data_IF_855267159197
#
_entry.id   IF_855267159197
#
_cell.length_a   1.000
_cell.length_b   1.000
_cell.length_c   1.000
_cell.angle_alpha   90.00
_cell.angle_beta   90.00
_cell.angle_gamma   90.00
#
_symmetry.space_group_name_H-M   'P 1'
#
loop_
_entity.id
_entity.type
_entity.pdbx_description
1 polymer ?
#
# COMPACT_ATOMS: atom_id res chain seq x y z
N UNK A 1 33.50 -32.15 40.83
CA UNK A 1 32.99 -32.83 39.10
C UNK A 1 31.37 -32.85 38.57
N UNK A 2 30.72 -32.36 39.58
CA UNK A 2 29.46 -32.71 39.55
C UNK A 2 28.85 -31.16 39.23
N UNK A 3 29.51 -30.33 39.60
CA UNK A 3 29.40 -29.02 39.19
C UNK A 3 29.65 -28.28 38.06
N UNK A 4 30.57 -28.85 37.12
CA UNK A 4 31.01 -28.92 36.05
C UNK A 4 29.68 -28.77 34.56
N UNK A 5 29.57 -30.85 35.45
CA UNK A 5 28.34 -31.16 34.21
C UNK A 5 27.41 -30.55 34.90
N UNK A 6 26.68 -29.61 35.82
CA UNK A 6 25.71 -28.73 35.67
C UNK A 6 25.59 -27.53 34.68
N UNK A 7 26.99 -27.07 35.07
CA UNK A 7 27.32 -26.02 34.33
C UNK A 7 26.86 -26.08 32.83
N UNK A 8 27.57 -27.21 32.75
CA UNK A 8 27.64 -28.23 30.76
C UNK A 8 25.88 -28.11 30.38
N UNK A 9 25.25 -28.40 31.23
CA UNK A 9 23.76 -28.87 31.22
C UNK A 9 22.82 -27.39 30.53
N UNK A 10 22.82 -26.30 31.55
CA UNK A 10 22.64 -25.05 31.49
C UNK A 10 22.61 -24.58 30.36
N UNK A 11 23.93 -24.43 29.87
CA UNK A 11 24.56 -23.87 28.51
C UNK A 11 23.78 -24.79 27.28
N UNK A 12 23.54 -26.24 27.23
CA UNK A 12 23.65 -26.92 26.09
C UNK A 12 21.44 -26.11 26.26
N UNK A 13 21.05 -25.98 27.37
CA UNK A 13 19.87 -25.61 28.06
C UNK A 13 19.15 -24.81 27.06
N UNK A 14 20.73 -23.56 27.41
CA UNK A 14 19.93 -22.14 26.36
C UNK A 14 20.04 -22.17 25.42
N UNK A 15 21.27 -22.61 25.14
CA UNK A 15 21.55 -23.31 23.69
C UNK A 15 20.23 -23.29 22.58
N UNK A 16 19.98 -24.37 23.31
CA UNK A 16 18.63 -24.73 22.44
C UNK A 16 17.26 -23.88 22.52
N UNK A 17 17.42 -23.00 23.59
CA UNK A 17 16.10 -21.90 23.48
C UNK A 17 16.38 -20.50 22.52
N UNK A 18 17.95 -20.62 22.14
CA UNK A 18 18.08 -19.70 21.07
C UNK A 18 17.76 -20.11 20.08
N UNK A 19 17.49 -21.44 19.78
CA UNK A 19 17.84 -21.84 18.30
C UNK A 19 16.01 -22.06 17.91
N UNK A 20 15.20 -21.92 18.94
CA UNK A 20 13.80 -22.10 18.90
C UNK A 20 13.21 -20.97 18.17
N UNK A 21 13.81 -19.72 17.91
CA UNK A 21 13.44 -18.39 17.36
C UNK A 21 13.60 -18.45 16.20
N UNK A 22 14.58 -18.83 15.69
CA UNK A 22 14.94 -19.07 14.59
C UNK A 22 14.25 -19.92 13.23
N UNK A 23 13.08 -20.39 13.81
CA UNK A 23 12.04 -20.63 12.69
C UNK A 23 10.63 -20.59 12.86
N UNK A 24 10.18 -19.27 13.15
CA UNK A 24 9.19 -17.91 13.08
C UNK A 24 9.35 -17.42 11.69
N UNK A 25 9.18 -17.91 10.91
CA UNK A 25 9.04 -17.11 9.54
C UNK A 25 7.13 -17.37 9.56
N UNK A 26 7.21 -16.12 9.82
CA UNK A 26 5.74 -15.91 9.70
C UNK A 26 6.03 -15.29 8.10
N UNK A 27 5.26 -16.51 7.31
CA UNK A 27 5.22 -16.60 5.95
C UNK A 27 3.77 -16.32 6.07
N UNK A 28 3.36 -15.13 4.99
CA UNK A 28 2.12 -14.34 5.19
C UNK A 28 1.77 -16.55 4.23
N UNK A 29 0.74 -17.58 4.18
CA UNK A 29 0.72 -18.08 3.07
C UNK A 29 -0.39 -18.10 2.39
N UNK A 30 -0.02 -17.08 1.48
CA UNK A 30 -1.56 -16.88 0.14
C UNK A 30 -2.07 -18.42 -0.31
N UNK A 31 -3.02 -18.94 -0.78
CA UNK A 31 -3.16 -20.03 -1.34
C UNK A 31 -2.52 -20.27 -2.46
N UNK A 32 -1.76 -22.24 -2.18
CA UNK A 32 -0.45 -22.25 -2.70
C UNK A 32 -0.62 -22.77 -3.74
N UNK A 33 -1.97 -22.59 -4.72
CA UNK A 33 -2.13 -22.27 -6.27
C UNK A 33 -1.93 -20.92 -6.68
N UNK A 34 -1.79 -20.25 -6.12
CA UNK A 34 -2.45 -18.64 -6.64
C UNK A 34 -0.52 -18.23 -6.60
N UNK A 35 -0.08 -17.77 -7.68
CA UNK A 35 1.25 -17.10 -7.96
C UNK A 35 1.17 -16.24 -9.24
N UNK A 36 0.50 -15.92 -9.68
CA UNK A 36 -0.40 -14.84 -10.34
C UNK A 36 -0.90 -14.45 -10.21
N UNK A 37 -1.61 -13.04 -10.71
CA UNK A 37 -2.49 -12.14 -10.47
C UNK A 37 -2.95 -11.51 -11.71
N UNK A 38 -3.81 -11.15 -12.28
CA UNK A 38 -4.21 -9.77 -13.28
C UNK A 38 -4.45 -8.49 -12.53
N UNK A 39 -4.52 -7.74 -13.23
CA UNK A 39 -4.63 -6.24 -12.39
C UNK A 39 -5.37 -5.83 -13.72
N UNK A 40 -6.54 -5.71 -13.95
CA UNK A 40 -7.20 -4.79 -14.99
C UNK A 40 -7.61 -3.51 -14.95
N UNK A 41 -7.35 -2.78 -15.76
CA UNK A 41 -8.19 -1.48 -15.26
C UNK A 41 -9.21 -1.51 -14.48
N UNK A 42 -8.93 -0.57 -13.62
CA UNK A 42 -10.19 -0.29 -12.76
C UNK A 42 -11.30 0.18 -13.34
N UNK A 43 -12.78 0.31 -12.89
CA UNK A 43 -13.85 0.53 -13.23
C UNK A 43 -14.24 1.88 -12.78
N UNK A 44 -14.27 3.10 -13.27
CA UNK A 44 -14.30 4.34 -12.64
C UNK A 44 -15.69 5.02 -12.92
N UNK A 45 -16.14 5.12 -12.14
CA UNK A 45 -17.67 5.68 -11.36
C UNK A 45 -17.87 7.20 -11.05
N UNK A 46 -16.80 7.77 -11.47
CA UNK A 46 -16.48 9.35 -10.96
C UNK A 46 -16.05 10.25 -12.03
N UNK A 47 -15.96 11.37 -12.15
CA UNK A 47 -15.98 12.30 -13.26
C UNK A 47 -13.87 12.26 -13.70
N UNK A 48 -13.04 12.48 -12.71
CA UNK A 48 -12.16 12.06 -13.28
C UNK A 48 -11.88 11.84 -13.93
N UNK A 49 -10.80 12.34 -14.84
CA UNK A 49 -9.83 11.51 -15.97
C UNK A 49 -8.44 10.94 -15.55
N UNK A 50 -8.32 10.21 -16.11
CA UNK A 50 -6.58 9.34 -15.84
C UNK A 50 -6.34 9.00 -15.04
N UNK A 51 -7.64 9.20 -13.15
CA UNK A 51 -7.27 8.15 -12.23
C UNK A 51 -7.62 6.41 -11.97
N UNK A 52 -8.36 6.06 -12.75
CA UNK A 52 -8.32 4.79 -13.11
C UNK A 52 -7.07 3.76 -13.74
N UNK A 53 -6.29 4.46 -14.62
CA UNK A 53 -4.89 4.32 -14.76
C UNK A 53 -3.89 4.48 -13.47
N UNK A 54 -3.72 5.69 -13.20
CA UNK A 54 -3.00 6.34 -11.80
C UNK A 54 -3.14 4.88 -10.87
N UNK A 55 -4.41 4.81 -10.52
CA UNK A 55 -4.62 3.73 -9.29
C UNK A 55 -4.22 2.30 -10.17
N UNK A 56 -4.30 1.76 -10.95
CA UNK A 56 -4.31 0.50 -11.42
C UNK A 56 -2.74 0.10 -12.11
N UNK A 57 -2.10 1.48 -12.44
CA UNK A 57 -0.47 1.84 -12.51
C UNK A 57 0.26 1.55 -11.52
N UNK A 58 -0.48 2.06 -10.09
CA UNK A 58 0.46 2.31 -8.79
C UNK A 58 0.12 1.35 -8.09
N UNK A 59 -1.13 -0.03 -8.23
CA UNK A 59 -1.21 -1.16 -7.22
C UNK A 59 -0.25 -2.31 -8.57
N UNK A 60 -0.01 -2.41 -10.07
CA UNK A 60 0.56 -2.75 -10.20
C UNK A 60 2.22 -2.82 -9.56
N UNK A 61 2.56 -1.11 -9.83
CA UNK A 61 3.67 -1.35 -9.40
C UNK A 61 4.01 -1.89 -8.38
N UNK A 62 3.50 -1.18 -7.07
CA UNK A 62 3.48 -1.80 -5.81
C UNK A 62 3.69 -3.36 -5.64
N UNK A 63 2.41 -4.18 -6.53
CA UNK A 63 2.75 -5.85 -6.59
C UNK A 63 3.92 -6.01 -6.86
N UNK A 64 4.55 -5.49 -8.00
CA UNK A 64 6.05 -5.75 -8.56
C UNK A 64 7.08 -5.31 -7.65
N UNK A 65 7.01 -4.54 -6.88
CA UNK A 65 8.15 -3.99 -5.88
C UNK A 65 7.69 -4.59 -4.46
N UNK A 66 6.74 -5.05 -4.49
CA UNK A 66 6.93 -6.34 -3.24
C UNK A 66 7.36 -7.84 -3.63
N UNK A 67 7.20 -8.16 -4.59
CA UNK A 67 7.32 -9.40 -5.13
C UNK A 67 6.34 -10.37 -4.72
N UNK A 68 5.35 -9.92 -4.23
CA UNK A 68 4.46 -11.07 -3.45
C UNK A 68 3.56 -12.08 -4.91
N UNK A 69 3.38 -11.77 -6.03
CA UNK A 69 2.61 -12.47 -6.77
C UNK A 69 3.04 -11.88 -7.83
N UNK A 70 3.30 -12.76 -9.36
CA UNK A 70 3.59 -12.23 -10.50
C UNK A 70 2.38 -11.42 -11.10
N UNK A 71 2.32 -10.46 -11.77
CA UNK A 71 1.36 -10.16 -12.71
C UNK A 71 1.81 -10.86 -14.22
N UNK A 72 0.48 -11.32 -14.16
CA UNK A 72 0.26 -11.62 -15.94
C UNK A 72 -1.39 -11.39 -16.06
N UNK A 73 -1.47 -11.25 -17.33
CA UNK A 73 -2.66 -10.48 -18.22
C UNK A 73 -3.31 -12.35 -18.87
N UNK A 74 -3.29 -12.63 -18.98
CA UNK A 74 -2.92 -13.97 -19.74
C UNK A 74 -2.93 -15.42 -18.97
N UNK A 75 -4.04 -16.07 -18.34
CA UNK A 75 -4.43 -17.15 -17.81
C UNK A 75 -3.56 -17.11 -16.11
N UNK A 76 -4.05 -16.01 -15.48
CA UNK A 76 -4.15 -15.87 -14.26
C UNK A 76 -4.26 -16.51 -13.05
N UNK A 77 -3.98 -16.62 -12.20
CA UNK A 77 -4.42 -17.99 -11.08
C UNK A 77 -5.63 -16.99 -10.55
N UNK A 78 -5.60 -15.51 -10.13
CA UNK A 78 -6.44 -14.86 -9.56
C UNK A 78 -6.53 -13.58 -10.38
N UNK A 79 -7.15 -13.11 -9.85
CA UNK A 79 -7.77 -11.39 -10.36
C UNK A 79 -8.17 -10.75 -9.31
N UNK A 80 -7.70 -9.35 -9.55
CA UNK A 80 -7.93 -8.55 -8.64
C UNK A 80 -8.69 -7.42 -9.22
N UNK A 81 -10.13 -6.82 -9.09
CA UNK A 81 -10.41 -6.17 -9.86
C UNK A 81 -11.24 -5.16 -9.01
N UNK A 82 -11.55 -3.74 -9.66
CA UNK A 82 -12.01 -2.86 -8.34
C UNK A 82 -12.80 -1.70 -9.50
N UNK A 83 -13.54 -0.85 -8.66
CA UNK A 83 -13.89 0.30 -9.14
C UNK A 83 -13.88 1.73 -7.99
N UNK A 84 -13.56 2.36 -8.89
CA UNK A 84 -13.07 3.72 -7.76
C UNK A 84 -15.20 4.76 -7.49
N UNK A 85 -15.04 4.27 -6.52
CA UNK A 85 -16.61 4.82 -6.21
C UNK A 85 -16.65 6.40 -5.75
N UNK A 86 -15.81 7.14 -5.46
CA UNK A 86 -15.68 8.25 -5.03
C UNK A 86 -14.39 9.43 -5.14
N UNK A 87 -14.42 10.62 -5.16
CA UNK A 87 -13.49 11.26 -5.11
C UNK A 87 -14.27 12.59 -3.99
N UNK A 88 -13.37 12.91 -3.61
CA UNK A 88 -13.62 13.94 -2.76
C UNK A 88 -12.36 15.27 -2.81
N UNK A 89 -12.59 16.25 -3.34
CA UNK A 89 -11.67 17.43 -3.08
C UNK A 89 -12.27 18.64 -2.41
N UNK A 90 -11.65 19.21 -1.74
CA UNK A 90 -12.38 20.05 -0.46
C UNK A 90 -11.68 20.47 0.62
N UNK A 91 -12.05 21.70 1.49
CA UNK A 91 -11.51 22.55 2.21
C UNK A 91 -11.01 20.95 3.57
N UNK A 92 -9.81 21.30 4.10
CA UNK A 92 -9.37 20.49 5.16
C UNK A 92 -8.75 20.93 6.68
N UNK A 93 -7.78 21.97 6.24
CA UNK A 93 -7.16 22.99 7.46
C UNK A 93 -7.99 24.49 7.17
N UNK A 94 -8.04 25.01 8.52
CA UNK A 94 -8.20 26.61 8.57
C UNK A 94 -6.96 26.76 8.90
N UNK A 95 -6.61 28.35 9.35
CA UNK A 95 -5.84 29.29 9.64
C UNK A 95 -6.63 30.13 10.83
N UNK A 96 -5.69 30.90 11.30
CA UNK A 96 -6.47 31.89 12.76
C UNK A 96 -7.44 32.82 12.27
N UNK A 97 -7.36 33.10 10.77
CA UNK A 97 -8.15 34.10 10.56
C UNK A 97 -8.80 33.05 9.52
N UNK A 98 -9.68 32.04 9.64
CA UNK A 98 -10.74 31.21 8.90
C UNK A 98 -10.44 31.26 7.84
N UNK A 99 -9.26 31.50 7.23
CA UNK A 99 -9.21 31.35 5.78
C UNK A 99 -8.27 29.92 5.47
N UNK A 100 -8.58 28.97 4.53
CA UNK A 100 -8.22 27.40 4.40
C UNK A 100 -6.88 27.48 3.54
N UNK A 101 -6.35 27.14 4.61
CA UNK A 101 -4.76 26.77 4.35
C UNK A 101 -4.21 25.16 3.97
N UNK A 102 -5.25 24.46 3.76
CA UNK A 102 -4.91 23.30 3.08
C UNK A 102 -6.33 22.63 2.59
N UNK A 103 -6.06 21.48 1.79
CA UNK A 103 -7.26 21.26 0.63
C UNK A 103 -7.22 19.35 0.94
N UNK A 104 -7.93 18.44 0.69
CA UNK A 104 -7.75 17.22 0.49
C UNK A 104 -8.22 16.65 0.01
N UNK A 105 -7.32 15.96 -1.20
CA UNK A 105 -7.85 15.30 -2.22
C UNK A 105 -8.18 13.84 -1.52
N UNK A 106 -8.94 13.22 -1.36
CA UNK A 106 -9.70 11.91 -0.90
C UNK A 106 -10.25 11.09 -2.05
N UNK A 107 -10.00 9.58 -2.74
CA UNK A 107 -10.51 8.47 -3.24
C UNK A 107 -10.92 7.42 -2.54
N UNK A 108 -12.11 7.38 -2.45
CA UNK A 108 -12.80 5.93 -2.48
C UNK A 108 -13.13 5.10 -3.37
N UNK A 109 -12.51 3.82 -3.33
CA UNK A 109 -12.21 2.55 -4.29
C UNK A 109 -13.23 1.52 -3.52
N UNK A 110 -13.33 0.61 -4.05
CA UNK A 110 -13.61 -0.84 -3.94
C UNK A 110 -13.26 -2.31 -4.37
N UNK A 111 -12.53 -3.03 -4.16
CA UNK A 111 -12.18 -3.84 -4.46
C UNK A 111 -12.54 -5.61 -4.32
N UNK A 112 -12.45 -6.58 -4.97
CA UNK A 112 -12.05 -7.58 -4.56
C UNK A 112 -11.59 -8.68 -5.76
N UNK A 113 -10.64 -9.29 -4.68
CA UNK A 113 -9.96 -10.13 -4.89
C UNK A 113 -9.94 -11.77 -5.20
N UNK A 114 -9.90 -12.47 -6.64
CA UNK A 114 -10.96 -13.41 -7.06
C UNK A 114 -9.78 -14.85 -7.37
N UNK A 115 -10.34 -15.82 -7.00
CA UNK A 115 -9.70 -17.03 -7.42
C UNK A 115 -10.02 -17.52 -8.65
N UNK A 116 -9.67 -17.92 -9.83
CA UNK A 116 -9.87 -18.15 -10.91
C UNK A 116 -10.29 -19.54 -10.94
N UNK A 117 -8.90 -20.65 -10.02
CA UNK A 117 -9.51 -21.63 -9.82
C UNK A 117 -10.55 -22.54 -8.73
N UNK A 118 -10.60 -21.58 -7.69
CA UNK A 118 -11.90 -22.38 -6.70
C UNK A 118 -13.02 -21.35 -6.78
N UNK A 119 -13.04 -20.28 -7.94
CA UNK A 119 -14.38 -19.84 -8.29
C UNK A 119 -15.22 -18.59 -7.80
N UNK A 120 -14.03 -18.42 -6.80
CA UNK A 120 -14.65 -17.64 -4.99
C UNK A 120 -13.91 -16.13 -5.09
N UNK A 121 -14.73 -15.62 -4.25
CA UNK A 121 -14.35 -14.43 -3.81
C UNK A 121 -13.12 -14.69 -2.47
N UNK A 122 -12.19 -14.64 -2.53
CA UNK A 122 -10.85 -14.55 -1.45
C UNK A 122 -10.99 -13.26 -0.96
N UNK A 123 -10.80 -12.27 -1.12
CA UNK A 123 -10.90 -10.99 -0.21
C UNK A 123 -11.89 -9.78 -1.23
N UNK A 124 -12.55 -8.84 -0.27
CA UNK A 124 -13.20 -7.76 -0.98
C UNK A 124 -13.57 -6.82 0.18
N UNK A 125 -13.13 -5.45 -0.40
CA UNK A 125 -13.34 -4.74 0.69
C UNK A 125 -13.08 -3.25 0.05
N UNK A 126 -13.73 -1.79 1.28
CA UNK A 126 -13.49 -0.77 0.50
C UNK A 126 -11.94 -0.23 1.26
N UNK A 127 -11.46 0.51 0.15
CA UNK A 127 -10.26 1.10 0.66
C UNK A 127 -10.26 2.44 0.55
N UNK A 128 -9.49 3.51 1.06
CA UNK A 128 -9.81 5.07 0.49
C UNK A 128 -8.25 5.64 0.92
N UNK A 129 -7.67 6.18 0.39
CA UNK A 129 -6.05 7.05 0.12
C UNK A 129 -6.60 8.74 0.09
N UNK A 130 -5.94 9.28 0.91
CA UNK A 130 -5.78 10.68 0.65
C UNK A 130 -4.32 11.53 0.79
N UNK A 131 -4.44 12.59 0.19
CA UNK A 131 -3.35 13.70 -0.04
C UNK A 131 -4.00 14.64 0.78
N UNK A 132 -2.96 15.71 1.59
CA UNK A 132 -3.49 17.07 1.55
C UNK A 132 -2.45 18.23 0.60
N UNK A 133 -2.82 19.20 0.14
CA UNK A 133 -2.15 20.13 -0.62
C UNK A 133 -2.57 21.54 -0.42
N UNK A 134 -1.51 22.46 -0.52
CA UNK A 134 -1.89 23.81 -0.68
C UNK A 134 -2.30 24.50 -1.76
N UNK A 135 -2.98 25.57 -1.41
CA UNK A 135 -3.10 26.49 -2.89
C UNK A 135 -2.12 27.20 -3.40
N UNK A 136 -1.06 27.34 -3.23
CA UNK A 136 0.25 27.73 -4.01
C UNK A 136 1.19 27.63 -3.35
N UNK A 137 2.23 27.53 -4.44
CA UNK A 137 3.16 27.05 -4.94
C UNK A 137 3.69 25.94 -5.31
N UNK A 138 5.05 25.28 -5.87
CA UNK A 138 5.70 24.30 -6.41
C UNK A 138 5.85 23.04 -4.88
N UNK A 139 5.81 21.89 -5.20
CA UNK A 139 6.12 21.42 -3.83
C UNK A 139 7.16 20.66 -3.77
N UNK A 140 7.67 20.75 -4.47
CA UNK A 140 9.66 20.70 -4.60
C UNK A 140 10.34 21.96 -4.45
N UNK A 141 9.51 23.39 -3.14
CA UNK A 141 10.11 24.13 -3.05
C UNK A 141 9.54 24.72 -2.09
N UNK A 142 8.88 23.71 -1.19
CA UNK A 142 7.83 24.61 -0.11
C UNK A 142 7.96 24.50 1.43
N UNK A 143 9.47 23.77 1.67
CA UNK A 143 10.28 22.84 2.72
C UNK A 143 9.84 21.97 3.56
N UNK A 144 8.87 21.49 3.01
CA UNK A 144 7.89 20.25 3.77
C UNK A 144 8.13 18.90 3.01
N UNK A 145 8.28 17.81 3.82
CA UNK A 145 7.91 16.63 3.43
C UNK A 145 6.62 16.25 3.64
N UNK A 146 6.26 16.17 2.14
CA UNK A 146 4.45 15.90 1.81
C UNK A 146 4.33 14.65 1.85
N UNK A 147 5.18 13.59 1.52
CA UNK A 147 4.93 11.81 1.51
C UNK A 147 5.27 11.33 2.73
N UNK A 148 6.19 12.00 3.69
CA UNK A 148 6.76 11.51 4.77
C UNK A 148 7.38 10.58 4.60
N UNK A 149 8.55 10.69 3.96
CA UNK A 149 9.43 9.58 3.46
C UNK A 149 10.99 10.23 4.01
N UNK A 150 11.14 11.43 4.32
CA UNK A 150 11.91 12.17 5.34
C UNK A 150 12.96 12.75 4.23
N UNK A 151 12.73 13.15 3.40
CA UNK A 151 13.48 13.68 2.76
C UNK A 151 12.47 15.75 2.34
N UNK A 152 12.66 16.34 1.54
CA UNK A 152 12.56 17.75 1.52
C UNK A 152 13.02 18.10 -0.28
N UNK A 153 12.32 18.49 -0.57
CA UNK A 153 12.52 19.67 -2.25
C UNK A 153 13.27 18.73 -2.76
N UNK A 154 14.73 19.51 -3.39
CA UNK A 154 15.60 19.08 -4.26
C UNK A 154 16.37 17.89 -3.83
N UNK A 155 15.87 17.71 -2.38
CA UNK A 155 16.69 16.21 -2.12
C UNK A 155 15.65 14.74 -2.51
N UNK A 156 14.18 15.14 -2.59
CA UNK A 156 13.41 14.28 -2.96
C UNK A 156 12.97 14.83 -4.50
N UNK A 157 13.38 13.53 -5.33
CA UNK A 157 13.75 13.49 -7.20
C UNK A 157 11.39 13.32 -7.54
N UNK A 158 10.86 12.96 -6.26
CA UNK A 158 9.34 12.73 -6.46
C UNK A 158 8.53 13.79 -5.94
N UNK A 159 9.28 14.39 -5.35
CA UNK A 159 7.96 15.74 -4.82
C UNK A 159 8.28 17.35 -5.86
N UNK A 160 7.67 17.05 -6.93
CA UNK A 160 7.34 17.92 -7.93
C UNK A 160 5.95 18.31 -8.42
N UNK A 161 5.56 19.49 -9.00
CA UNK A 161 4.73 19.47 -9.82
C UNK A 161 3.36 20.45 -9.23
N UNK A 162 2.31 20.20 -9.37
CA UNK A 162 0.79 20.89 -8.88
C UNK A 162 1.26 20.35 -7.87
N UNK A 163 0.46 20.67 -6.17
CA UNK A 163 0.47 20.33 -5.26
C UNK A 163 -1.42 19.31 -5.41
N UNK A 164 -1.96 19.63 -6.04
CA UNK A 164 -3.27 18.72 -6.15
C UNK A 164 -3.25 17.18 -6.70
N UNK A 165 -1.78 17.27 -7.70
CA UNK A 165 -1.35 15.99 -8.59
C UNK A 165 -1.10 14.93 -7.66
N UNK A 166 -0.06 15.97 -6.71
CA UNK A 166 0.84 14.82 -5.67
C UNK A 166 -0.33 14.39 -4.79
N UNK A 167 -0.91 15.50 -3.87
CA UNK A 167 -1.89 15.13 -3.48
C UNK A 167 -2.75 13.88 -4.35
N UNK A 168 -2.68 14.01 -5.34
CA UNK A 168 -3.86 12.24 -6.03
C UNK A 168 -2.55 11.22 -5.63
N UNK A 169 -1.57 11.42 -6.15
CA UNK A 169 -0.07 9.94 -6.03
C UNK A 169 -0.28 9.94 -4.75
N UNK A 170 -0.07 10.51 -3.29
CA UNK A 170 -0.34 10.28 -2.26
C UNK A 170 -1.12 9.12 -1.83
N UNK A 171 -2.32 9.58 -2.50
CA UNK A 171 -3.47 8.87 -2.42
C UNK A 171 -3.87 7.59 -2.80
N UNK A 172 -3.17 7.49 -3.90
CA UNK A 172 -2.82 6.26 -4.53
C UNK A 172 -1.99 5.62 -4.15
N UNK A 173 -1.00 5.68 -3.52
CA UNK A 173 0.49 5.16 -3.10
C UNK A 173 -0.07 4.55 -2.01
N UNK A 174 -1.08 4.98 -1.13
CA UNK A 174 -2.15 4.81 0.28
C UNK A 174 -2.76 3.43 0.25
N UNK A 175 -3.76 3.82 -1.27
CA UNK A 175 -4.81 2.62 -1.52
C UNK A 175 -3.83 1.07 -1.71
N UNK A 176 -2.60 1.58 -2.39
CA UNK A 176 -1.74 -0.15 -3.39
C UNK A 176 -1.16 -0.03 -1.73
N UNK A 177 -0.87 0.50 -0.92
CA UNK A 177 -0.34 -0.37 0.01
C UNK A 177 -1.03 -1.23 1.02
N UNK A 178 -2.45 -0.40 1.12
CA UNK A 178 -3.55 -1.04 2.60
C UNK A 178 -3.87 -2.08 1.56
N UNK A 179 -4.26 -1.91 -0.03
CA UNK A 179 -4.41 -3.26 -0.85
C UNK A 179 -3.83 -4.17 -0.15
N UNK A 180 -2.57 -4.24 -0.63
CA UNK A 180 -1.09 -5.26 -0.49
C UNK A 180 -0.98 -5.53 1.15
N UNK A 181 -1.16 -4.67 1.74
CA UNK A 181 -1.07 -5.54 3.47
C UNK A 181 -2.38 -6.15 3.92
N UNK A 182 -3.77 -5.71 3.47
CA UNK A 182 -4.54 -6.74 3.50
C UNK A 182 -4.33 -7.70 2.69
N UNK A 183 -4.23 -7.80 1.36
CA UNK A 183 -3.83 -9.78 1.17
C UNK A 183 -2.59 -10.61 1.53
N UNK A 184 -1.81 -9.82 2.33
CA UNK A 184 -0.49 -10.24 3.17
C UNK A 184 -1.16 -10.74 4.50
N UNK A 185 -1.99 -9.71 5.19
CA UNK A 185 -2.81 -10.05 6.38
C UNK A 185 -3.82 -11.48 6.52
N UNK A 186 -4.52 -11.62 5.55
CA UNK A 186 -5.96 -12.28 5.43
C UNK A 186 -5.18 -13.72 5.50
N UNK A 187 -4.04 -14.10 6.28
CA UNK A 187 -3.57 -15.85 5.77
C UNK A 187 -3.21 -15.75 6.85
#
# INVERSE_FOLDING_TARGET
MILNKIKILIVFVIILFVFSCAFYSMSCSLPPHINTISIPLLENETAEFGIAEDITDGIQNAFNDEGILKISNLNSDSILRGSIKKITDGPYTFNKEESVSEYRYKIDVYFEWYDNRDEKIILKGNFSGWGAYGLSGDIGSDGVDNDGDGKIDGEDEDEFGEPRDFASKVAVKKIAQDIINDIMTTW
#
